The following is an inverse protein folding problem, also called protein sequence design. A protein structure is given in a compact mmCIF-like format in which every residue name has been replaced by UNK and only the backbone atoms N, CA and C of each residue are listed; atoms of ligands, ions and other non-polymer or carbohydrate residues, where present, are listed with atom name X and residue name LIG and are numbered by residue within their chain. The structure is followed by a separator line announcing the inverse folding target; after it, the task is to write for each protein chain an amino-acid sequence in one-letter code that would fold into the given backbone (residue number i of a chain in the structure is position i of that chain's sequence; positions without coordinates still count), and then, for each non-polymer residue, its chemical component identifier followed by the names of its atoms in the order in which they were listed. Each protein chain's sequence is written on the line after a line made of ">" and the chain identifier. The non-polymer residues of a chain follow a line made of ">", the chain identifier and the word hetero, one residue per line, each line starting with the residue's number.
data_IF_891133433387
#
_entry.id   IF_891133433387
#
_cell.length_a   1.000
_cell.length_b   1.000
_cell.length_c   1.000
_cell.angle_alpha   90.00
_cell.angle_beta   90.00
_cell.angle_gamma   90.00
#
_symmetry.space_group_name_H-M   'P 1'
#
loop_
_entity.id
_entity.type
_entity.pdbx_description
1 polymer ?
#
# COMPACT_ATOMS: atom_id res chain seq x y z
N UNK A 1 -18.09 3.67 9.76
CA UNK A 1 -17.43 2.34 10.96
C UNK A 1 -16.42 1.84 10.50
N UNK A 2 -15.31 1.72 11.60
CA UNK A 2 -14.12 1.44 11.34
C UNK A 2 -13.69 -0.07 10.92
N UNK A 3 -13.00 -0.53 10.12
CA UNK A 3 -13.08 -1.68 9.69
C UNK A 3 -11.56 -2.20 9.88
N UNK A 4 -11.08 -3.21 9.50
CA UNK A 4 -10.36 -3.99 9.37
C UNK A 4 -9.61 -4.58 8.06
N UNK A 5 -9.01 -4.40 6.90
CA UNK A 5 -8.55 -5.03 6.07
C UNK A 5 -7.26 -6.03 6.17
N UNK A 6 -7.54 -6.96 5.87
CA UNK A 6 -6.28 -7.92 5.49
C UNK A 6 -5.92 -7.72 4.21
N UNK A 7 -4.34 -7.06 4.35
CA UNK A 7 -3.80 -6.45 3.33
C UNK A 7 -2.33 -7.39 3.45
N UNK A 8 -1.70 -7.81 1.76
CA UNK A 8 -0.43 -8.19 1.75
C UNK A 8 0.90 -7.25 1.45
N UNK A 9 1.64 -6.93 2.42
CA UNK A 9 2.50 -5.53 2.19
C UNK A 9 3.48 -5.62 1.09
N UNK A 10 2.91 -4.56 -0.19
CA UNK A 10 3.73 -4.89 -1.31
C UNK A 10 5.09 -3.76 -1.03
N UNK A 11 4.88 -2.64 -0.31
CA UNK A 11 5.56 -1.73 0.22
C UNK A 11 5.79 -1.57 1.60
N UNK A 12 6.96 -0.92 1.81
CA UNK A 12 7.32 -0.62 3.09
C UNK A 12 8.66 0.10 2.77
N UNK A 13 8.24 2.14 2.40
CA UNK A 13 9.61 2.67 1.67
C UNK A 13 9.56 3.58 3.01
N UNK A 14 10.81 4.14 3.00
CA UNK A 14 10.96 5.02 3.98
C UNK A 14 10.75 6.84 2.70
N UNK A 15 10.13 7.42 3.71
CA UNK A 15 9.59 8.85 3.49
C UNK A 15 10.01 9.87 4.76
N UNK A 16 10.76 10.88 4.16
CA UNK A 16 11.58 11.79 5.16
C UNK A 16 11.57 11.08 6.89
N UNK A 17 11.00 11.43 7.65
CA UNK A 17 10.64 10.80 9.36
C UNK A 17 9.95 9.65 9.73
N UNK A 18 9.32 9.56 8.38
CA UNK A 18 8.22 7.68 8.53
C UNK A 18 8.04 7.12 7.60
N UNK A 19 7.40 6.27 7.18
CA UNK A 19 7.02 5.02 6.36
C UNK A 19 5.66 5.73 5.41
N UNK A 20 5.76 4.91 4.37
CA UNK A 20 4.64 4.69 3.55
C UNK A 20 4.87 2.52 3.58
N UNK A 21 3.32 2.30 3.82
CA UNK A 21 2.98 0.63 3.10
C UNK A 21 1.78 1.28 2.52
N UNK A 22 2.06 0.22 2.12
CA UNK A 22 1.10 -0.39 0.85
C UNK A 22 1.08 -1.57 0.35
N UNK A 23 -0.54 -1.73 0.28
CA UNK A 23 -0.72 -3.70 -0.43
C UNK A 23 -2.00 -3.35 -1.12
N UNK A 24 -2.09 -4.54 -1.21
CA UNK A 24 -3.51 -5.46 -1.66
C UNK A 24 -4.33 -6.03 -1.10
N UNK A 25 -5.36 -5.50 -1.12
CA UNK A 25 -6.64 -6.21 -0.46
C UNK A 25 -7.00 -7.50 -0.47
N UNK A 26 -6.64 -8.27 0.37
CA UNK A 26 -6.93 -9.73 -0.37
C UNK A 26 -8.27 -9.99 -0.48
N UNK A 27 -9.02 -9.54 0.10
CA UNK A 27 -10.55 -9.58 -0.33
C UNK A 27 -11.51 -8.81 -1.49
N UNK A 28 -10.99 -8.08 -1.48
CA UNK A 28 -11.09 -7.01 -3.27
C UNK A 28 -10.05 -7.03 -4.17
N UNK A 29 -9.26 -7.71 -3.86
CA UNK A 29 -8.15 -7.23 -5.09
C UNK A 29 -7.82 -5.67 -5.67
N UNK A 30 -8.22 -5.28 -4.41
CA UNK A 30 -7.47 -3.51 -4.56
C UNK A 30 -6.44 -2.96 -3.72
N UNK A 31 -5.58 -1.98 -4.23
CA UNK A 31 -4.48 -1.33 -3.91
C UNK A 31 -5.08 -0.51 -1.98
N UNK A 32 -4.48 -0.63 -1.48
CA UNK A 32 -4.57 0.08 0.01
C UNK A 32 -3.30 0.79 -0.01
N UNK A 33 -3.25 1.80 0.60
CA UNK A 33 -2.49 2.88 1.12
C UNK A 33 -2.93 3.29 2.74
N UNK A 34 -2.44 2.97 3.69
CA UNK A 34 -2.75 3.14 5.28
C UNK A 34 -2.16 4.80 5.19
N UNK A 35 -2.56 5.43 5.77
CA UNK A 35 -1.98 6.86 5.67
C UNK A 35 -2.51 7.32 7.20
N UNK A 36 -1.53 8.25 7.97
CA UNK A 36 -2.12 8.98 9.06
C UNK A 36 -3.06 10.14 8.83
N UNK A 37 -3.26 10.59 9.79
CA UNK A 37 -3.86 11.87 9.92
C UNK A 37 -3.04 13.26 9.89
N UNK A 38 -1.71 12.90 9.32
CA UNK A 38 -0.65 14.34 9.36
C UNK A 38 -0.92 14.41 8.21
N UNK A 39 -0.30 16.03 7.95
CA UNK A 39 -0.73 16.50 6.43
C UNK A 39 0.74 15.54 5.18
N UNK A 40 1.29 15.03 6.11
CA UNK A 40 2.72 14.47 5.28
C UNK A 40 2.03 12.69 4.71
N UNK A 41 1.42 12.15 5.63
CA UNK A 41 0.27 11.32 5.42
C UNK A 41 1.26 10.09 5.69
N UNK A 42 2.42 9.78 6.02
CA UNK A 42 3.75 9.17 6.46
C UNK A 42 3.14 8.60 7.96
N UNK A 43 3.70 7.06 8.14
CA UNK A 43 3.01 6.50 9.04
C UNK A 43 4.45 6.65 10.10
N UNK A 44 4.12 6.95 11.62
CA UNK A 44 4.82 6.82 12.22
C UNK A 44 5.32 5.65 13.13
N UNK A 45 6.33 5.33 13.65
CA UNK A 45 7.02 3.98 13.88
C UNK A 45 6.04 2.90 14.83
N UNK A 46 5.14 4.08 15.76
CA UNK A 46 4.35 3.45 16.50
C UNK A 46 3.15 2.93 15.94
N UNK A 47 2.29 3.62 14.43
CA UNK A 47 1.07 3.05 14.10
C UNK A 47 1.43 2.45 13.19
N UNK A 48 2.75 2.02 12.39
CA UNK A 48 2.80 1.06 11.67
C UNK A 48 3.47 -0.88 12.23
N UNK A 49 4.14 -0.84 13.35
CA UNK A 49 4.66 -1.55 13.89
C UNK A 49 3.74 -2.90 14.59
N UNK A 50 3.90 -3.93 14.88
CA UNK A 50 3.30 -4.94 15.24
C UNK A 50 3.48 -4.68 16.78
N UNK A 51 1.96 -5.35 17.15
CA UNK A 51 2.25 -5.76 18.54
C UNK A 51 3.83 -5.98 19.46
N UNK A 52 4.68 -6.79 19.19
CA UNK A 52 5.68 -6.94 19.64
C UNK A 52 6.59 -6.01 18.90
N UNK A 53 6.52 -4.97 18.39
CA UNK A 53 7.58 -3.62 17.94
C UNK A 53 8.02 -3.97 16.49
N UNK A 54 7.90 -5.32 15.86
CA UNK A 54 8.37 -5.65 14.54
C UNK A 54 7.88 -4.82 13.93
N UNK A 55 8.59 -4.42 12.61
CA UNK A 55 8.09 -3.90 11.01
C UNK A 55 7.42 -4.80 9.92
N UNK A 56 6.31 -4.20 9.15
CA UNK A 56 5.73 -4.88 8.13
C UNK A 56 7.10 -5.10 7.02
N UNK A 57 7.39 -6.23 6.48
CA UNK A 57 8.19 -6.64 5.33
C UNK A 57 7.04 -6.64 4.29
N UNK A 58 8.01 -6.66 2.85
CA UNK A 58 7.40 -6.97 1.57
C UNK A 58 6.94 -8.69 1.94
N UNK A 59 6.12 -8.85 1.38
CA UNK A 59 4.97 -10.17 1.31
C UNK A 59 4.70 -10.77 2.81
N UNK A 60 4.74 -9.84 4.01
CA UNK A 60 3.79 -9.70 5.28
C UNK A 60 2.09 -10.14 5.14
N UNK A 61 1.48 -10.98 5.36
CA UNK A 61 0.04 -10.37 5.54
C UNK A 61 -0.49 -9.84 6.63
N UNK A 62 -0.99 -8.95 6.71
CA UNK A 62 -1.08 -8.22 7.99
C UNK A 62 -2.54 -7.61 7.92
N UNK A 63 -3.19 -7.59 9.17
CA UNK A 63 -4.67 -7.00 9.22
C UNK A 63 -4.55 -5.40 9.94
N UNK A 64 -4.85 -4.91 8.73
CA UNK A 64 -4.89 -3.26 9.35
C UNK A 64 -5.94 -2.40 9.41
N UNK A 65 -6.31 -2.04 10.43
CA UNK A 65 -7.45 -1.07 11.00
C UNK A 65 -7.52 0.53 11.25
N UNK A 66 -8.59 0.29 9.63
CA UNK A 66 -8.67 1.47 9.10
C UNK A 66 -10.30 2.17 9.54
N UNK A 67 -10.16 3.80 9.74
CA UNK A 67 -11.36 4.58 9.31
C UNK A 67 -12.38 4.72 8.74
N UNK A 68 -11.66 4.80 7.42
CA UNK A 68 -12.25 5.06 5.72
C UNK A 68 -11.78 5.44 5.19
N UNK A 69 -12.30 5.29 3.72
CA UNK A 69 -11.31 5.70 2.52
C UNK A 69 -11.10 7.03 2.37
N UNK A 70 -9.94 7.87 1.65
CA UNK A 70 -9.66 8.63 1.42
C UNK A 70 -8.92 9.17 0.47
N UNK A 71 -8.97 8.55 -0.66
CA UNK A 71 -8.48 9.55 -1.69
C UNK A 71 -8.43 10.62 -1.88
N UNK A 72 -6.73 10.45 -3.24
CA UNK A 72 -6.57 11.88 -2.76
C UNK A 72 -6.34 12.03 -4.56
N UNK A 73 -6.35 13.23 -5.35
CA UNK A 73 -5.84 12.87 -6.98
C UNK A 73 -4.69 12.29 -7.64
N UNK A 74 -3.86 12.04 -6.92
CA UNK A 74 -2.44 11.15 -7.23
C UNK A 74 -2.34 9.97 -6.72
N UNK A 75 -3.39 9.61 -5.26
CA UNK A 75 -3.28 8.48 -4.60
C UNK A 75 -4.96 7.78 -4.13
N UNK A 76 -5.40 7.66 -5.03
CA UNK A 76 -6.73 7.20 -5.00
C UNK A 76 -6.68 5.74 -4.05
N UNK A 77 -5.83 5.32 -4.07
CA UNK A 77 -5.44 3.91 -2.54
C UNK A 77 -5.93 4.12 -1.21
N UNK A 78 -5.57 5.61 -1.08
CA UNK A 78 -5.39 6.01 0.62
C UNK A 78 -6.89 5.57 1.40
N UNK A 79 -6.43 4.81 2.88
CA UNK A 79 -6.73 5.32 3.43
C UNK A 79 -6.75 5.34 4.96
N UNK A 80 -7.02 6.07 5.69
CA UNK A 80 -7.36 6.41 7.05
C UNK A 80 -7.14 5.90 8.29
N UNK A 81 -6.18 5.26 8.68
CA UNK A 81 -5.23 4.22 9.43
C UNK A 81 -6.44 5.03 11.00
N UNK A 82 -6.74 3.77 11.60
CA UNK A 82 -7.23 4.08 12.94
C UNK A 82 -5.89 3.86 13.82
N UNK A 83 -5.68 5.11 14.08
CA UNK A 83 -3.92 5.11 15.32
C UNK A 83 -4.16 4.71 16.49
N UNK A 84 -5.53 4.28 17.07
CA UNK A 84 -5.84 3.81 18.28
C UNK A 84 -5.86 2.24 18.41
N UNK A 85 -5.40 1.45 17.34
CA UNK A 85 -5.09 0.14 16.96
C UNK A 85 -3.99 -0.38 16.05
N UNK A 86 -3.37 -1.55 16.93
CA UNK A 86 -2.28 -2.20 16.54
C UNK A 86 -2.40 -3.14 15.33
N UNK A 87 -1.50 -2.77 14.57
CA UNK A 87 -1.21 -4.16 13.45
C UNK A 87 -1.05 -5.24 13.73
N UNK A 88 -1.68 -6.04 13.20
CA UNK A 88 -1.50 -7.77 13.52
C UNK A 88 -0.71 -8.41 12.41
N UNK A 89 0.04 -9.27 12.57
CA UNK A 89 0.54 -10.30 11.35
C UNK A 89 -0.50 -11.18 11.62
N UNK A 90 -0.84 -11.92 9.89
CA UNK A 90 -1.50 -12.77 9.99
C UNK A 90 -0.77 -13.69 9.33
N UNK A 91 0.60 -13.77 8.49
CA UNK A 91 1.17 -14.53 8.05
C UNK A 91 1.82 -13.49 6.96
N UNK A 92 2.62 -14.81 5.83
CA UNK A 92 3.49 -14.82 4.80
C UNK A 92 2.88 -15.14 3.01
N UNK A 93 3.04 -14.40 2.32
CA UNK A 93 3.17 -14.77 1.08
C UNK A 93 3.74 -15.25 0.17
N UNK A 94 4.13 -16.12 -0.71
CA UNK A 94 5.17 -16.46 -1.74
C UNK A 94 4.77 -15.56 -2.67
N UNK A 95 6.28 -15.66 -3.39
CA UNK A 95 5.62 -14.14 -5.03
C UNK A 95 4.85 -15.28 -5.44
N UNK A 96 4.70 -17.04 -5.74
CA UNK A 96 3.66 -17.55 -6.46
C UNK A 96 2.46 -16.92 -6.13
N UNK A 97 2.48 -17.02 -5.32
CA UNK A 97 0.62 -16.52 -4.31
C UNK A 97 0.43 -15.31 -4.87
N UNK A 98 1.20 -14.17 -5.22
CA UNK A 98 0.61 -12.67 -5.85
C UNK A 98 0.47 -12.69 -7.18
N UNK A 99 0.65 -13.85 -7.66
CA UNK A 99 0.05 -14.21 -9.59
C UNK A 99 -1.33 -13.77 -9.38
N UNK A 100 -1.92 -14.47 -8.06
CA UNK A 100 -3.30 -14.35 -8.45
C UNK A 100 -4.17 -12.93 -8.30
N UNK A 101 -3.10 -11.65 -7.91
CA UNK A 101 -3.52 -10.03 -7.63
C UNK A 101 -3.08 -9.76 -9.16
N UNK A 102 -1.82 -10.37 -9.90
CA UNK A 102 -1.96 -9.62 -11.08
C UNK A 102 -2.81 -9.21 -12.26
N UNK A 103 -2.76 -8.27 -12.70
CA UNK A 103 -3.77 -7.94 -14.24
C UNK A 103 -2.84 -8.19 -15.15
N UNK A 104 -3.81 -8.63 -16.20
CA UNK A 104 -3.07 -8.84 -17.67
C UNK A 104 -3.16 -7.42 -18.00
N UNK A 105 -2.72 -6.47 -17.86
CA UNK A 105 -3.19 -4.86 -18.59
C UNK A 105 -2.46 -4.73 -20.15
N UNK A 106 -1.95 -5.72 -20.73
CA UNK A 106 -1.80 -5.47 -21.95
C UNK A 106 -0.31 -4.81 -21.98
N UNK A 107 0.36 -4.62 -23.39
CA UNK A 107 1.88 -3.65 -23.26
C UNK A 107 1.69 -2.18 -22.67
N UNK A 108 2.37 -2.71 -21.22
CA UNK A 108 3.04 -0.99 -20.64
C UNK A 108 2.78 -0.32 -21.31
N UNK A 109 4.03 -0.53 -22.70
CA UNK A 109 4.47 0.54 -23.76
C UNK A 109 4.20 0.34 -24.93
N UNK A 110 3.58 1.20 -25.81
CA UNK A 110 2.86 1.52 -27.51
C UNK A 110 4.45 1.55 -27.94
N UNK A 111 4.89 0.63 -28.39
CA UNK A 111 6.39 0.86 -29.18
C UNK A 111 5.46 1.48 -30.66
N UNK A 112 5.76 2.41 -31.07
CA UNK A 112 5.71 2.68 -32.57
C UNK A 112 5.44 4.23 -32.59
N UNK A 113 6.13 4.74 -31.82
CA UNK A 113 5.88 6.56 -31.91
C UNK A 113 7.31 6.90 -31.65
N UNK A 114 8.15 7.84 -32.60
CA UNK A 114 8.30 8.32 -32.58
C UNK A 114 8.83 10.17 -32.56
N UNK A 115 9.65 10.85 -32.07
CA UNK A 115 9.71 12.53 -32.23
C UNK A 115 10.56 12.24 -33.07
N UNK A 116 10.82 13.25 -34.22
CA UNK A 116 11.52 13.55 -35.38
C UNK A 116 11.63 15.15 -35.02
N UNK A 117 12.90 15.27 -34.79
CA UNK A 117 13.16 16.94 -34.67
C UNK A 117 13.16 17.55 -36.24
N UNK A 118 12.26 18.54 -36.07
CA UNK A 118 12.38 19.63 -37.22
C UNK A 118 13.56 19.96 -37.39
N UNK A 119 14.44 20.15 -38.23
CA UNK A 119 15.63 20.21 -38.53
C UNK A 119 15.20 22.23 -39.00
N UNK A 120 14.95 23.03 -38.39
CA UNK A 120 15.09 24.45 -38.54
C UNK A 120 15.80 25.11 -37.67
#
# INVERSE_FOLDING_TARGET
>A
MAVTKRIVCLANSRKHQGRCVAGIDLDSGRWIRPISKRPGHELSASERQYEDGSEPAPLDVLDVPLIGHRPAEVHRENWLLDSGKRWRRAGRMTWDDLLRFTRDAGPLWINGHKTSVDPR
#
